data_IF_361430968271
#
_entry.id   IF_361430968271
#
_cell.length_a   1.000
_cell.length_b   1.000
_cell.length_c   1.000
_cell.angle_alpha   90.00
_cell.angle_beta   90.00
_cell.angle_gamma   90.00
#
_symmetry.space_group_name_H-M   'P 1'
#
loop_
_entity.id
_entity.type
_entity.pdbx_description
1 polymer ?
#
# COMPACT_ATOMS: atom_id res chain seq x y z
N UNK A 1 9.42 21.96 -7.12
CA UNK A 1 8.17 21.53 -7.66
C UNK A 1 7.04 21.22 -6.50
N UNK A 2 5.85 21.65 -6.77
CA UNK A 2 4.59 21.47 -5.75
C UNK A 2 3.97 19.27 -6.21
N UNK A 3 4.46 19.08 -4.64
CA UNK A 3 4.45 17.92 -4.38
C UNK A 3 3.11 17.59 -4.59
N UNK A 4 2.60 16.54 -5.16
CA UNK A 4 0.80 16.18 -5.05
C UNK A 4 0.71 15.11 -4.06
N UNK A 5 -0.58 15.54 -3.53
CA UNK A 5 -0.91 14.38 -2.65
C UNK A 5 -2.12 13.20 -3.56
N UNK A 6 -2.29 12.12 -2.69
CA UNK A 6 -3.16 11.37 -3.54
C UNK A 6 -4.48 10.93 -2.39
N UNK A 7 -5.25 10.90 -2.95
CA UNK A 7 -6.60 11.19 -2.23
C UNK A 7 -7.17 10.43 -1.52
N UNK A 8 -6.60 9.19 -1.55
CA UNK A 8 -6.92 8.21 -0.87
C UNK A 8 -5.79 7.03 -0.06
N UNK A 9 -5.71 6.41 1.44
CA UNK A 9 -4.49 5.67 1.62
C UNK A 9 -4.19 4.43 0.75
N UNK A 10 -2.96 4.35 1.04
CA UNK A 10 -1.98 3.23 0.17
C UNK A 10 -1.35 1.94 1.20
N UNK A 11 -1.96 0.94 1.04
CA UNK A 11 -1.79 0.04 1.89
C UNK A 11 -0.80 -1.12 1.11
N UNK A 12 0.28 -1.72 2.09
CA UNK A 12 1.16 -2.66 1.60
C UNK A 12 1.01 -3.62 2.30
N UNK A 13 1.26 -5.33 2.34
CA UNK A 13 1.37 -5.85 3.48
C UNK A 13 2.72 -6.94 3.27
N UNK A 14 3.07 -7.13 4.42
CA UNK A 14 4.35 -7.36 4.59
C UNK A 14 3.92 -8.54 5.36
N UNK A 15 5.33 -9.22 5.27
CA UNK A 15 5.61 -10.44 6.66
C UNK A 15 7.01 -10.38 7.12
N UNK A 16 7.40 -11.14 8.30
CA UNK A 16 8.83 -10.86 8.94
C UNK A 16 9.62 -11.43 8.23
N UNK A 17 9.47 -11.88 7.23
CA UNK A 17 10.66 -12.97 6.50
C UNK A 17 11.01 -12.09 5.47
N UNK A 18 10.49 -10.77 5.32
CA UNK A 18 10.48 -10.07 3.93
C UNK A 18 11.16 -8.35 4.75
N UNK A 19 11.30 -8.52 5.63
CA UNK A 19 11.85 -6.90 6.36
C UNK A 19 12.81 -6.09 5.01
N UNK A 20 13.56 -7.19 4.42
CA UNK A 20 14.59 -6.20 3.63
C UNK A 20 14.18 -5.76 2.59
N UNK A 21 12.85 -6.44 1.59
CA UNK A 21 12.35 -5.84 0.62
C UNK A 21 11.42 -4.82 0.97
N UNK A 22 10.99 -5.05 2.34
CA UNK A 22 10.46 -3.68 3.03
C UNK A 22 10.99 -2.42 2.92
N UNK A 23 12.16 -2.51 3.17
CA UNK A 23 12.95 -1.63 3.25
C UNK A 23 13.34 -0.87 1.66
N UNK A 24 13.96 -1.97 0.80
CA UNK A 24 13.99 -1.21 -0.50
C UNK A 24 12.20 -0.84 -1.19
N UNK A 25 11.51 -1.59 -0.59
CA UNK A 25 10.30 -0.97 -1.37
C UNK A 25 10.06 0.81 -0.82
N UNK A 26 10.03 1.14 0.45
CA UNK A 26 9.45 2.13 1.34
C UNK A 26 10.84 3.33 0.45
N UNK A 27 12.12 2.81 -0.22
CA UNK A 27 12.89 3.43 -0.96
C UNK A 27 12.30 3.65 -2.00
N UNK A 28 11.86 2.96 -2.79
CA UNK A 28 11.40 3.26 -4.06
C UNK A 28 10.22 3.99 -3.75
N UNK A 29 9.35 3.65 -2.91
CA UNK A 29 7.97 4.18 -3.03
C UNK A 29 8.34 5.92 -2.32
N UNK A 30 9.26 6.25 -1.45
CA UNK A 30 9.18 7.61 -1.48
C UNK A 30 9.76 8.35 -2.77
N UNK A 31 10.30 7.63 -3.41
CA UNK A 31 11.51 7.80 -4.63
C UNK A 31 9.82 8.47 -5.68
N UNK A 32 9.29 7.57 -5.44
CA UNK A 32 8.12 7.71 -6.97
C UNK A 32 6.61 8.06 -6.57
N UNK A 33 6.39 8.15 -5.31
CA UNK A 33 5.25 8.51 -4.53
C UNK A 33 4.91 10.33 -4.51
N UNK A 34 5.97 10.62 -4.33
CA UNK A 34 6.02 12.25 -4.06
C UNK A 34 5.91 12.33 -2.38
N UNK A 35 6.27 11.33 -1.75
CA UNK A 35 6.52 10.94 -0.33
C UNK A 35 4.80 11.20 0.46
N UNK A 36 4.36 10.87 -0.55
CA UNK A 36 2.97 10.33 -0.08
C UNK A 36 2.80 9.25 1.38
N UNK A 37 1.68 9.03 2.31
CA UNK A 37 2.01 8.21 3.33
C UNK A 37 1.61 6.86 2.68
N UNK A 38 2.10 6.62 3.84
CA UNK A 38 2.40 4.74 3.31
C UNK A 38 1.86 3.85 4.27
N UNK A 39 0.69 3.17 4.23
CA UNK A 39 0.55 2.30 5.63
C UNK A 39 0.76 0.83 5.34
N UNK A 40 1.34 0.17 6.41
CA UNK A 40 2.48 -1.28 6.17
C UNK A 40 1.58 -2.07 7.13
N UNK A 41 1.16 -2.62 6.44
CA UNK A 41 0.27 -3.81 7.84
C UNK A 41 1.45 -5.18 7.28
N UNK A 42 1.54 -5.63 8.38
CA UNK A 42 2.71 -6.53 9.06
C UNK A 42 2.34 -7.13 10.39
N UNK A 43 3.26 -7.61 10.92
CA UNK A 43 3.36 -8.81 12.17
C UNK A 43 4.13 -8.20 12.99
N UNK A 44 5.45 -8.42 12.78
CA UNK A 44 6.65 -7.58 13.97
C UNK A 44 7.19 -6.36 13.00
N UNK A 45 7.40 -5.47 14.76
CA UNK A 45 7.94 -3.84 14.16
C UNK A 45 9.03 -4.02 13.53
N UNK A 46 9.45 -3.75 11.93
CA UNK A 46 10.56 -3.20 11.29
C UNK A 46 11.45 -3.00 12.41
N UNK A 47 12.86 -3.77 12.14
CA UNK A 47 14.24 -3.55 12.64
C UNK A 47 15.06 -2.25 12.05
N UNK A 48 14.37 -1.49 11.53
CA UNK A 48 14.78 -0.48 11.16
C UNK A 48 14.06 0.66 10.72
N UNK A 49 14.44 1.59 11.34
CA UNK A 49 13.69 3.14 11.46
C UNK A 49 12.66 3.44 10.29
N UNK A 50 11.76 3.75 9.96
CA UNK A 50 10.72 3.83 9.11
C UNK A 50 10.74 5.30 9.09
N UNK A 51 10.77 6.34 8.13
CA UNK A 51 10.22 7.52 7.44
C UNK A 51 9.43 7.84 7.83
N UNK A 52 9.12 9.41 8.17
CA UNK A 52 7.84 10.11 8.71
C UNK A 52 6.96 9.37 8.10
N UNK A 53 6.71 9.24 7.24
CA UNK A 53 5.28 9.22 6.30
C UNK A 53 4.74 7.79 5.98
N UNK A 54 5.61 7.06 6.51
CA UNK A 54 5.05 5.39 6.89
C UNK A 54 4.16 5.12 8.35
N UNK A 55 3.52 4.57 8.30
CA UNK A 55 3.04 3.87 9.80
C UNK A 55 2.80 2.24 9.24
N UNK A 56 3.53 1.89 10.46
CA UNK A 56 3.26 0.39 10.62
C UNK A 56 2.41 0.25 11.24
N UNK A 57 1.47 -1.01 11.24
CA UNK A 57 -0.01 -1.54 11.65
C UNK A 57 0.35 -3.13 11.73
N UNK A 58 0.58 -3.99 13.03
CA UNK A 58 0.53 -4.90 13.43
C UNK A 58 -0.92 -5.90 13.33
N UNK A 59 -1.09 -6.51 12.45
CA UNK A 59 -1.73 -7.88 12.20
C UNK A 59 -1.96 -8.86 13.32
N UNK A 60 -1.07 -8.81 14.42
CA UNK A 60 -0.87 -9.47 15.43
C UNK A 60 0.14 -10.42 15.15
N UNK A 61 -0.02 -11.64 15.55
CA UNK A 61 1.38 -12.72 15.76
C UNK A 61 0.95 -13.14 14.24
N UNK A 62 2.06 -13.07 13.86
CA UNK A 62 2.49 -13.93 12.09
C UNK A 62 1.70 -15.45 12.49
N UNK A 63 0.87 -16.13 12.02
CA UNK A 63 0.38 -17.53 11.19
C UNK A 63 1.43 -18.24 10.50
N UNK A 64 0.31 -19.29 10.27
CA UNK A 64 0.93 -20.16 8.95
C UNK A 64 0.60 -19.48 8.27
N UNK A 65 1.81 -19.73 6.73
CA UNK A 65 1.65 -19.27 5.56
C UNK A 65 0.18 -19.02 4.50
N UNK A 66 -0.97 -19.44 5.12
CA UNK A 66 -2.55 -19.56 4.06
C UNK A 66 -3.27 -18.61 5.28
N UNK A 67 -2.77 -18.05 6.24
CA UNK A 67 -3.47 -16.96 7.15
C UNK A 67 -3.54 -15.62 6.65
N UNK A 68 -2.32 -15.03 5.91
CA UNK A 68 -2.33 -13.92 5.84
C UNK A 68 -3.43 -13.03 5.14
N UNK A 69 -3.98 -13.39 4.56
CA UNK A 69 -5.31 -13.11 3.38
C UNK A 69 -6.49 -12.91 4.22
N UNK A 70 -6.54 -14.04 5.77
CA UNK A 70 -7.80 -14.29 6.25
C UNK A 70 -6.72 -12.94 7.54
N UNK A 71 -5.57 -12.56 7.61
CA UNK A 71 -5.74 -11.46 8.71
C UNK A 71 -5.69 -10.16 7.63
N UNK A 72 -5.91 -9.98 6.25
CA UNK A 72 -5.88 -9.06 5.68
C UNK A 72 -7.65 -8.39 6.04
N UNK A 73 -8.09 -9.61 5.25
CA UNK A 73 -9.33 -9.79 5.68
C UNK A 73 -10.38 -9.03 6.49
N UNK A 74 -9.84 -9.67 7.83
CA UNK A 74 -10.02 -8.99 9.01
C UNK A 74 -9.89 -7.46 9.45
N UNK A 75 -8.31 -6.94 9.08
CA UNK A 75 -7.99 -5.91 8.93
C UNK A 75 -9.06 -4.61 8.23
N UNK A 76 -9.72 -4.75 6.41
CA UNK A 76 -10.19 -4.08 6.13
C UNK A 76 -11.85 -4.06 6.48
N UNK A 77 -12.21 -5.79 6.95
CA UNK A 77 -13.28 -5.51 7.30
C UNK A 77 -13.59 -4.60 8.48
N UNK A 78 -12.82 -3.93 9.59
CA UNK A 78 -12.94 -3.25 10.55
C UNK A 78 -12.49 -1.67 10.35
N UNK A 79 -11.87 -1.64 8.95
CA UNK A 79 -11.27 -0.28 8.71
C UNK A 79 -12.28 0.46 8.41
N UNK A 80 -11.71 1.57 8.54
CA UNK A 80 -13.21 2.91 8.37
C UNK A 80 -12.92 3.66 7.16
N UNK A 81 -11.71 3.15 6.11
CA UNK A 81 -11.70 3.16 4.85
C UNK A 81 -12.17 2.76 3.74
N UNK A 82 -13.13 3.41 2.93
CA UNK A 82 -13.80 2.80 1.82
C UNK A 82 -13.34 2.50 0.90
N UNK A 83 -12.22 3.29 0.19
CA UNK A 83 -11.66 3.37 -0.91
C UNK A 83 -10.16 3.56 -0.38
N UNK A 84 -9.46 2.63 -0.91
CA UNK A 84 -7.98 2.34 -0.84
C UNK A 84 -7.34 2.22 -1.86
N UNK A 85 -5.81 2.08 -2.03
CA UNK A 85 -4.97 1.41 -2.98
C UNK A 85 -3.81 0.66 -1.96
N UNK A 86 -4.07 -0.98 -3.11
CA UNK A 86 -3.55 -2.03 -1.92
C UNK A 86 -2.05 -2.41 -3.08
N UNK A 87 -1.05 -3.21 -2.31
CA UNK A 87 -0.17 -3.58 -2.95
C UNK A 87 0.60 -4.32 -1.87
N UNK A 88 1.41 -5.54 -2.19
CA UNK A 88 2.34 -6.49 -1.59
C UNK A 88 4.08 -5.21 -1.78
N UNK A 89 5.29 -5.65 -1.03
CA UNK A 89 6.23 -5.62 -0.16
C UNK A 89 7.07 -5.79 -1.80
N UNK A 90 6.58 -6.94 -2.38
CA UNK A 90 7.79 -7.38 -3.79
C UNK A 90 7.05 -6.96 -4.65
N UNK A 91 6.61 -5.89 -4.93
CA UNK A 91 5.63 -5.34 -5.96
C UNK A 91 6.92 -3.86 -6.07
N UNK A 92 7.89 -3.75 -6.51
CA UNK A 92 8.70 -2.26 -6.31
C UNK A 92 8.21 -1.50 -7.47
N UNK A 93 7.96 -0.19 -7.19
CA UNK A 93 7.47 1.24 -8.50
C UNK A 93 9.46 1.06 -8.78
N UNK A 94 9.19 1.70 -10.27
CA UNK A 94 10.23 1.92 -10.93
C UNK A 94 10.44 2.91 -11.37
N UNK A 95 9.27 3.47 -11.58
CA UNK A 95 8.97 5.23 -12.47
C UNK A 95 8.43 5.91 -11.09
N UNK A 96 8.15 7.01 -11.93
CA UNK A 96 7.69 8.45 -10.68
C UNK A 96 6.16 8.33 -11.49
N UNK A 97 5.08 7.97 -10.69
CA UNK A 97 3.90 7.58 -10.64
C UNK A 97 2.95 9.00 -10.63
N UNK A 98 2.06 9.20 -11.92
CA UNK A 98 1.31 10.20 -12.24
C UNK A 98 0.02 10.63 -10.79
N UNK A 99 0.44 11.01 -10.20
CA UNK A 99 -0.81 11.11 -8.62
C UNK A 99 -1.68 11.87 -9.28
N UNK A 100 -1.59 13.02 -10.39
CA UNK A 100 -3.14 13.26 -10.63
C UNK A 100 -4.10 12.46 -11.84
N UNK A 101 -3.08 11.81 -12.24
CA UNK A 101 -4.09 10.50 -12.76
C UNK A 101 -4.59 9.71 -11.90
N UNK A 102 -3.64 8.92 -11.33
CA UNK A 102 -4.41 8.10 -10.14
C UNK A 102 -5.38 8.49 -9.20
N UNK A 103 -5.40 10.19 -9.15
CA UNK A 103 -6.91 10.46 -7.99
C UNK A 103 -8.03 10.74 -9.59
N UNK A 104 -7.95 10.76 -10.40
CA UNK A 104 -8.58 10.80 -11.84
C UNK A 104 -9.20 9.85 -11.50
N UNK A 105 -8.48 8.31 -11.35
CA UNK A 105 -8.92 7.21 -11.59
C UNK A 105 -10.15 7.17 -9.67
N UNK A 106 -9.42 7.62 -9.14
CA UNK A 106 -10.21 7.22 -7.87
C UNK A 106 -11.81 7.78 -8.03
N UNK A 107 -12.04 8.54 -8.54
CA UNK A 107 -12.86 10.24 -8.54
C UNK A 107 -13.84 8.57 -9.38
N UNK A 108 -13.11 7.96 -10.81
CA UNK A 108 -14.15 7.35 -11.50
C UNK A 108 -14.91 6.26 -10.37
N UNK A 109 -13.95 5.34 -9.55
CA UNK A 109 -14.05 4.64 -8.98
C UNK A 109 -15.02 4.79 -8.13
N UNK A 110 -15.23 6.11 -7.77
CA UNK A 110 -16.13 6.65 -6.39
C UNK A 110 -17.39 6.79 -7.07
N UNK A 111 -17.43 7.44 -8.11
CA UNK A 111 -18.90 7.89 -8.64
C UNK A 111 -19.53 6.85 -9.95
N UNK A 112 -18.85 5.45 -9.45
CA UNK A 112 -19.11 4.49 -10.64
C UNK A 112 -19.60 3.49 -9.45
N UNK A 113 -20.30 2.72 -8.71
CA UNK A 113 -20.68 2.03 -7.91
C UNK A 113 -20.35 0.50 -8.29
N UNK A 114 -20.45 0.10 -9.44
CA UNK A 114 -20.06 -1.25 -10.39
C UNK A 114 -19.04 -1.69 -10.40
N UNK A 115 -17.92 -0.72 -9.90
CA UNK A 115 -16.79 -0.76 -9.68
C UNK A 115 -15.69 -1.30 -8.45
N UNK A 116 -15.70 -2.77 -8.40
CA UNK A 116 -15.58 -3.23 -7.05
C UNK A 116 -13.75 -2.92 -7.03
N UNK A 117 -13.35 -3.35 -7.97
CA UNK A 117 -11.56 -3.12 -8.27
C UNK A 117 -11.34 -2.68 -9.35
N UNK A 118 -10.12 -2.05 -8.61
CA UNK A 118 -9.13 -1.42 -10.61
C UNK A 118 -8.10 -1.80 -10.82
N UNK A 119 -7.49 -2.22 -11.20
CA UNK A 119 -6.28 -2.91 -11.50
C UNK A 119 -5.18 -1.76 -11.56
N UNK A 120 -4.00 -1.59 -11.59
CA UNK A 120 -3.39 -0.36 -11.73
C UNK A 120 -1.94 -1.04 -12.20
N UNK A 121 -1.77 -2.28 -12.16
CA UNK A 121 -0.51 -2.94 -12.62
C UNK A 121 -0.50 -2.86 -14.35
N UNK A 122 0.81 -2.78 -14.80
CA UNK A 122 1.05 -3.13 -15.93
C UNK A 122 1.40 -4.66 -15.95
N UNK A 123 0.35 -5.50 -16.78
CA UNK A 123 0.17 -6.17 -17.24
C UNK A 123 0.50 -6.57 -18.68
N UNK A 124 1.28 -7.59 -18.96
CA UNK A 124 1.68 -7.87 -20.64
C UNK A 124 2.61 -6.98 -21.23
N UNK A 125 3.25 -6.49 -20.43
CA UNK A 125 4.29 -5.89 -21.33
C UNK A 125 5.69 -6.41 -20.92
#
# INVERSE_FOLDING_TARGET
>A
MKKQKLNIPFYISTNNKHMKCLEVYIHLYNKFMDGNELRILGYDEPNFKLPENCKFISMGIQGGVTEWSTDLRNYFSECEDEYFIYSTEDVFMYKQSNIKYLNCLIEFVKTNSWVGRLNLANIGE
#
